data_IF_872957313393
#
_entry.id   IF_872957313393
#
_cell.length_a   1.000
_cell.length_b   1.000
_cell.length_c   1.000
_cell.angle_alpha   90.00
_cell.angle_beta   90.00
_cell.angle_gamma   90.00
#
_symmetry.space_group_name_H-M   'P 1'
#
loop_
_entity.id
_entity.type
_entity.pdbx_description
1 polymer ?
#
# COMPACT_ATOMS: atom_id res chain seq x y z
N UNK A 1 -4.03 8.93 -21.57
CA UNK A 1 -4.57 10.16 -21.49
C UNK A 1 -6.23 10.60 -20.45
N UNK A 2 -6.68 10.33 -21.74
CA UNK A 2 -8.28 10.75 -21.61
C UNK A 2 -8.79 9.31 -20.60
N UNK A 3 -8.78 8.28 -20.17
CA UNK A 3 -9.14 7.51 -19.57
C UNK A 3 -8.51 7.22 -18.26
N UNK A 4 -7.10 7.88 -18.07
CA UNK A 4 -6.38 7.95 -16.41
C UNK A 4 -7.01 8.94 -16.00
N UNK A 5 -7.55 10.23 -16.47
CA UNK A 5 -8.01 10.76 -16.00
C UNK A 5 -9.52 10.85 -15.89
N UNK A 6 -10.19 9.77 -16.16
CA UNK A 6 -11.12 9.43 -15.64
C UNK A 6 -11.28 8.31 -14.46
N UNK A 7 -10.13 7.64 -14.62
CA UNK A 7 -9.81 6.78 -13.51
C UNK A 7 -9.45 7.38 -11.87
N UNK A 8 -8.50 8.31 -12.19
CA UNK A 8 -8.02 9.11 -10.90
C UNK A 8 -9.72 10.09 -10.65
N UNK A 9 -10.41 10.55 -11.59
CA UNK A 9 -11.90 11.49 -10.67
C UNK A 9 -12.64 10.16 -10.32
N UNK A 10 -12.81 9.15 -10.61
CA UNK A 10 -13.75 8.22 -10.30
C UNK A 10 -12.70 7.70 -9.17
N UNK A 11 -12.05 7.17 -8.73
CA UNK A 11 -11.46 7.30 -7.64
C UNK A 11 -11.49 8.18 -6.22
N UNK A 12 -11.12 9.58 -6.89
CA UNK A 12 -11.08 10.45 -6.23
C UNK A 12 -12.80 10.40 -5.23
N UNK A 13 -13.65 10.68 -6.48
CA UNK A 13 -15.31 10.23 -5.87
C UNK A 13 -15.67 9.33 -5.08
N UNK A 14 -15.22 8.33 -5.02
CA UNK A 14 -15.36 7.16 -4.55
C UNK A 14 -14.47 7.40 -3.04
N UNK A 15 -13.84 8.13 -3.14
CA UNK A 15 -12.69 7.67 -1.89
C UNK A 15 -13.57 8.81 -0.95
N UNK A 16 -13.69 9.62 -1.44
CA UNK A 16 -14.54 10.72 -0.73
C UNK A 16 -16.06 10.36 0.14
N UNK A 17 -16.46 9.78 -0.48
CA UNK A 17 -17.69 9.21 -0.68
C UNK A 17 -17.28 7.91 0.77
N UNK A 18 -16.04 7.11 0.87
CA UNK A 18 -15.63 6.09 1.84
C UNK A 18 -15.51 7.33 2.98
N UNK A 19 -14.18 8.38 2.93
CA UNK A 19 -14.40 8.98 4.29
C UNK A 19 -15.57 9.71 4.85
N UNK A 20 -16.24 10.49 3.96
CA UNK A 20 -18.08 10.65 4.83
C UNK A 20 -18.49 9.42 5.65
N UNK A 21 -18.56 8.30 4.84
CA UNK A 21 -19.50 7.13 5.48
C UNK A 21 -18.07 6.96 7.04
N UNK A 22 -17.30 7.13 6.83
CA UNK A 22 -16.61 7.28 8.15
C UNK A 22 -15.89 8.23 9.13
N UNK A 23 -16.66 9.18 8.61
CA UNK A 23 -16.88 10.34 9.26
C UNK A 23 -15.45 11.32 9.31
N UNK A 24 -14.87 11.23 8.41
CA UNK A 24 -13.85 11.70 7.83
C UNK A 24 -13.37 12.58 7.03
N UNK A 25 -13.00 13.88 7.04
CA UNK A 25 -13.27 14.67 6.40
C UNK A 25 -13.16 14.39 5.04
N UNK A 26 -13.68 14.86 4.09
CA UNK A 26 -13.17 14.81 2.74
C UNK A 26 -11.90 15.84 1.89
N UNK A 27 -11.26 14.72 0.72
CA UNK A 27 -10.40 15.40 0.46
C UNK A 27 -11.00 16.16 -0.74
N UNK A 28 -9.55 17.70 -0.33
CA UNK A 28 -9.84 18.56 -1.25
C UNK A 28 -9.76 18.85 -2.66
N UNK A 29 -7.92 18.08 -2.97
CA UNK A 29 -7.28 17.56 -3.89
C UNK A 29 -6.53 16.22 -4.23
N UNK A 30 -6.33 15.61 -4.65
CA UNK A 30 -6.04 14.51 -5.52
C UNK A 30 -4.71 14.37 -6.41
N UNK A 31 -3.42 14.03 -6.03
CA UNK A 31 -2.41 13.80 -6.46
C UNK A 31 -1.46 12.78 -6.88
N UNK A 32 -1.22 13.00 -8.26
CA UNK A 32 -0.73 11.63 -8.84
C UNK A 32 0.82 11.04 -7.71
N UNK A 33 1.27 10.32 -7.50
CA UNK A 33 2.22 9.76 -6.81
C UNK A 33 2.89 8.92 -7.97
N UNK A 34 4.37 8.35 -8.12
CA UNK A 34 5.46 7.99 -8.57
C UNK A 34 4.68 6.78 -9.42
N UNK A 35 4.73 6.22 -10.16
CA UNK A 35 4.16 4.78 -10.83
C UNK A 35 6.05 4.37 -10.55
N UNK A 36 5.36 2.78 -10.04
CA UNK A 36 6.24 1.90 -9.54
C UNK A 36 6.44 0.29 -10.72
N UNK A 37 7.07 -0.28 -9.97
CA UNK A 37 7.10 -1.32 -11.17
C UNK A 37 6.09 -2.77 -11.20
N UNK A 38 4.49 -2.04 -10.72
CA UNK A 38 3.44 -3.03 -10.92
C UNK A 38 2.57 -1.87 -11.44
N UNK A 39 1.57 -2.77 -11.93
CA UNK A 39 -0.11 -2.31 -12.67
C UNK A 39 -1.02 -1.17 -11.79
N UNK A 40 -0.26 -0.75 -10.47
CA UNK A 40 -1.11 -0.19 -9.31
C UNK A 40 -1.11 0.88 -10.03
N UNK A 41 -1.56 2.27 -9.61
CA UNK A 41 -1.55 3.33 -9.82
C UNK A 41 -1.84 3.85 -8.13
N UNK A 42 -1.03 4.74 -7.78
CA UNK A 42 -1.58 5.57 -6.79
C UNK A 42 -1.39 6.84 -6.53
N UNK A 43 -2.57 7.48 -5.69
CA UNK A 43 -2.73 8.41 -5.75
C UNK A 43 -3.11 9.34 -4.22
N UNK A 44 -2.42 10.26 -4.00
CA UNK A 44 -2.43 11.20 -2.18
C UNK A 44 -3.95 12.03 -2.75
N UNK A 45 -4.71 12.20 -1.21
CA UNK A 45 -5.71 12.87 -1.20
C UNK A 45 -5.29 13.24 -0.26
N UNK A 46 -5.35 14.41 -0.34
CA UNK A 46 -5.06 15.79 0.65
C UNK A 46 -6.33 16.54 1.46
N UNK A 47 -6.44 15.71 2.88
CA UNK A 47 -7.66 16.73 3.68
C UNK A 47 -6.94 17.64 4.42
N UNK A 48 -8.21 18.62 4.69
CA UNK A 48 -7.56 19.21 5.85
C UNK A 48 -6.76 18.57 7.50
N UNK A 49 -5.63 18.90 7.77
CA UNK A 49 -5.08 18.15 8.69
C UNK A 49 -4.61 17.07 8.59
N UNK A 50 -3.96 16.21 6.88
CA UNK A 50 -3.72 15.14 6.47
C UNK A 50 -4.34 14.08 5.45
N UNK A 51 -3.89 12.86 5.26
CA UNK A 51 -3.54 12.46 4.16
C UNK A 51 -4.31 11.14 4.22
N UNK A 52 -4.95 10.52 2.81
CA UNK A 52 -4.52 9.64 2.69
C UNK A 52 -4.29 8.57 1.18
N UNK A 53 -4.23 7.44 0.69
CA UNK A 53 -3.61 6.69 -0.04
C UNK A 53 -4.96 5.87 -0.97
N UNK A 54 -4.82 6.72 -2.16
CA UNK A 54 -6.13 6.13 -3.27
C UNK A 54 -5.00 5.22 -4.16
N UNK A 55 -5.40 4.00 -4.22
CA UNK A 55 -5.01 2.44 -4.76
C UNK A 55 -6.03 2.31 -6.05
N UNK A 56 -5.38 2.36 -7.36
CA UNK A 56 -6.33 1.94 -8.82
C UNK A 56 -5.59 0.25 -8.86
N UNK A 57 -6.17 -0.35 -8.42
CA UNK A 57 -5.37 -1.64 -8.80
C UNK A 57 -6.29 -2.45 -10.11
N UNK A 58 -5.88 -2.28 -11.71
CA UNK A 58 -6.88 -3.11 -12.75
C UNK A 58 -7.06 -4.59 -12.38
N UNK A 59 -8.42 -4.96 -12.08
CA UNK A 59 -9.03 -5.85 -11.50
C UNK A 59 -8.12 -6.92 -12.79
N UNK A 60 -8.54 -6.73 -14.06
CA UNK A 60 -8.49 -7.88 -14.93
C UNK A 60 -6.51 -8.16 -15.00
N UNK A 61 -5.70 -7.75 -14.25
CA UNK A 61 -4.25 -7.75 -14.37
C UNK A 61 -3.82 -8.08 -12.83
N UNK A 62 -4.49 -7.22 -12.42
CA UNK A 62 -3.85 -7.37 -10.37
C UNK A 62 -4.83 -7.45 -9.84
N UNK A 63 -5.55 -7.94 -9.17
CA UNK A 63 -6.51 -8.46 -8.52
C UNK A 63 -6.29 -7.98 -7.40
N UNK A 64 -7.21 -7.29 -6.16
CA UNK A 64 -6.69 -7.01 -5.01
C UNK A 64 -6.58 -8.07 -4.06
N UNK A 65 -7.16 -8.71 -4.23
CA UNK A 65 -7.36 -10.33 -2.78
C UNK A 65 -6.32 -10.60 -2.11
N UNK A 66 -5.35 -11.06 -2.68
CA UNK A 66 -4.17 -11.15 -2.04
C UNK A 66 -3.46 -9.89 -1.20
N UNK A 67 -3.46 -8.82 -1.93
CA UNK A 67 -2.91 -7.47 -1.09
C UNK A 67 -3.90 -7.59 0.26
N UNK A 68 -5.26 -7.35 -0.04
CA UNK A 68 -6.19 -7.54 1.03
C UNK A 68 -5.63 -8.54 2.23
N UNK A 69 -5.80 -9.83 1.89
CA UNK A 69 -5.26 -11.05 3.02
C UNK A 69 -3.98 -11.13 3.28
N UNK A 70 -2.87 -10.30 2.42
CA UNK A 70 -1.85 -10.42 3.73
C UNK A 70 -1.73 -8.83 4.60
N UNK A 71 -2.22 -7.84 3.83
CA UNK A 71 -2.52 -7.08 4.75
C UNK A 71 -2.99 -7.14 6.20
N UNK A 72 -4.21 -7.71 6.03
CA UNK A 72 -4.62 -8.48 7.04
C UNK A 72 -3.85 -9.51 8.61
N UNK A 73 -3.26 -10.02 7.50
CA UNK A 73 -2.28 -10.86 8.35
C UNK A 73 -1.20 -10.06 9.15
N UNK A 74 -0.56 -9.26 8.02
CA UNK A 74 0.38 -8.37 8.73
C UNK A 74 -0.49 -7.40 10.22
N UNK A 75 -1.40 -6.76 9.48
CA UNK A 75 -1.96 -6.11 11.00
C UNK A 75 -2.66 -6.66 12.14
N UNK A 76 -2.81 -8.34 12.04
CA UNK A 76 -3.22 -9.41 13.16
C UNK A 76 -2.00 -9.54 13.90
N UNK A 77 -0.69 -9.24 13.54
CA UNK A 77 0.77 -10.01 13.82
C UNK A 77 1.00 -8.37 14.66
N UNK A 78 0.56 -7.43 14.58
CA UNK A 78 1.26 -6.89 15.39
C UNK A 78 2.25 -5.50 13.76
N UNK A 79 2.42 -5.90 12.63
CA UNK A 79 3.54 -5.05 11.37
C UNK A 79 2.82 -3.83 11.24
N UNK A 80 3.90 -2.90 10.70
CA UNK A 80 3.23 -1.87 11.01
C UNK A 80 2.94 -1.32 8.88
N UNK A 81 2.22 -1.69 8.60
CA UNK A 81 1.60 -1.62 7.36
C UNK A 81 0.44 -0.75 7.44
N UNK A 82 -0.32 0.09 5.85
CA UNK A 82 -0.87 1.20 6.24
C UNK A 82 -2.29 0.55 6.42
N UNK A 83 -3.33 0.47 7.61
CA UNK A 83 -4.20 0.36 7.59
C UNK A 83 -5.41 0.40 6.22
N UNK A 84 -6.15 -0.52 6.02
CA UNK A 84 -7.09 -0.50 5.09
C UNK A 84 -7.88 -0.14 5.36
N UNK A 85 -8.84 1.54 5.01
CA UNK A 85 -9.91 1.94 5.38
C UNK A 85 -11.01 1.61 4.64
N UNK A 86 -10.72 0.93 2.83
CA UNK A 86 -12.09 0.68 2.08
C UNK A 86 -11.40 0.11 1.07
N UNK A 87 -12.70 -0.74 0.28
CA UNK A 87 -12.03 -1.45 -1.07
C UNK A 87 -13.80 -1.70 -1.80
N UNK A 88 -13.11 -1.40 -2.85
CA UNK A 88 -14.02 -2.10 -3.88
C UNK A 88 -13.34 -3.00 -4.66
N UNK A 89 -13.35 -4.29 -4.54
CA UNK A 89 -12.56 -5.56 -5.68
C UNK A 89 -12.79 -5.33 -7.18
N UNK A 90 -14.52 -5.03 -7.47
CA UNK A 90 -14.82 -4.94 -8.69
C UNK A 90 -14.44 -3.67 -9.59
N UNK A 91 -13.93 -2.86 -9.06
CA UNK A 91 -13.48 -1.78 -9.83
C UNK A 91 -11.58 -1.40 -9.46
N UNK A 92 -11.69 -2.47 -8.30
CA UNK A 92 -10.22 -2.12 -7.79
C UNK A 92 -9.66 -1.08 -7.43
N UNK A 93 -10.68 -0.37 -6.69
CA UNK A 93 -10.07 0.62 -5.53
C UNK A 93 -9.82 0.32 -4.56
N UNK A 94 -9.03 1.00 -3.96
CA UNK A 94 -8.57 0.81 -2.05
C UNK A 94 -8.15 2.51 -1.61
N UNK A 95 -8.33 2.36 -0.40
CA UNK A 95 -8.37 3.68 0.35
C UNK A 95 -7.70 3.37 1.54
N UNK A 96 -6.28 3.63 1.52
CA UNK A 96 -5.60 3.01 2.98
C UNK A 96 -5.25 4.91 3.58
N UNK A 97 -4.48 4.17 4.70
CA UNK A 97 -3.80 5.28 6.10
C UNK A 97 -2.52 5.75 4.56
N UNK A 98 -2.05 6.54 4.81
CA UNK A 98 -0.69 7.52 4.62
C UNK A 98 0.35 7.56 5.40
N UNK A 99 1.57 6.87 5.02
CA UNK A 99 2.84 7.15 5.92
C UNK A 99 3.25 7.92 5.59
N UNK A 100 3.20 8.93 4.84
CA UNK A 100 4.22 10.34 3.98
C UNK A 100 5.28 9.60 3.67
N UNK A 101 6.16 10.78 3.46
CA UNK A 101 7.06 10.86 2.73
C UNK A 101 8.36 10.48 3.40
N UNK A 102 8.57 10.24 4.55
CA UNK A 102 9.60 10.16 5.65
C UNK A 102 10.29 8.91 5.18
N UNK A 103 11.12 8.47 4.56
CA UNK A 103 11.73 7.34 3.66
C UNK A 103 12.87 6.86 4.37
N UNK A 104 12.78 6.21 4.95
CA UNK A 104 14.36 5.92 5.85
C UNK A 104 15.68 5.90 5.07
N UNK A 105 15.71 5.37 4.24
CA UNK A 105 16.60 5.64 3.03
C UNK A 105 17.33 7.25 2.57
N UNK A 106 16.43 8.12 3.14
CA UNK A 106 16.22 9.34 3.24
C UNK A 106 16.85 10.09 4.01
N UNK A 107 16.96 9.44 5.59
CA UNK A 107 16.82 9.95 6.60
C UNK A 107 17.84 9.19 7.24
N UNK A 108 18.78 8.14 6.87
CA UNK A 108 19.82 7.51 7.68
C UNK A 108 21.36 8.44 7.39
N UNK A 109 21.43 8.65 8.79
CA UNK A 109 23.17 9.09 8.82
C UNK A 109 23.66 8.05 10.44
N UNK A 110 24.82 8.69 10.50
CA UNK A 110 25.67 7.67 11.48
C UNK A 110 25.25 7.82 12.69
N UNK A 111 24.10 8.90 13.13
CA UNK A 111 23.66 8.62 14.20
C UNK A 111 22.57 7.82 14.36
N UNK A 112 21.85 7.51 13.30
CA UNK A 112 20.40 6.94 13.69
C UNK A 112 20.50 5.43 12.90
N UNK A 113 21.51 5.38 12.16
CA UNK A 113 21.80 4.01 11.49
C UNK A 113 21.60 2.82 12.09
N UNK A 114 21.87 2.48 13.19
CA UNK A 114 21.65 1.31 14.29
C UNK A 114 20.28 1.60 14.57
N UNK A 115 19.61 2.64 15.10
CA UNK A 115 18.06 2.69 15.53
C UNK A 115 16.94 2.55 14.68
N UNK A 116 17.02 2.99 13.66
CA UNK A 116 16.23 2.71 12.30
C UNK A 116 16.23 1.28 11.83
N UNK A 117 18.24 0.88 11.36
CA UNK A 117 17.61 -0.76 11.15
C UNK A 117 17.08 -1.45 12.21
N UNK A 118 17.53 -1.39 13.40
CA UNK A 118 16.62 -2.01 14.71
C UNK A 118 15.07 -2.33 14.54
N UNK A 119 14.73 -1.41 14.07
CA UNK A 119 12.87 -0.55 13.88
C UNK A 119 12.63 -1.87 12.73
N UNK A 120 13.14 -1.92 11.64
CA UNK A 120 13.65 -2.13 10.46
C UNK A 120 13.55 -3.82 10.58
N UNK A 121 14.54 -4.24 10.80
CA UNK A 121 14.76 -5.51 11.58
C UNK A 121 13.98 -6.85 12.62
N UNK A 122 13.20 -5.70 13.43
CA UNK A 122 12.07 -6.05 14.49
C UNK A 122 10.77 -6.24 13.36
N UNK A 123 10.15 -5.67 12.43
CA UNK A 123 9.85 -5.71 11.61
C UNK A 123 9.70 -7.30 11.28
N UNK A 124 10.79 -7.02 10.26
CA UNK A 124 11.19 -8.66 9.31
C UNK A 124 11.10 -9.53 10.10
N UNK A 125 11.57 -9.80 11.38
CA UNK A 125 11.19 -10.05 12.64
C UNK A 125 9.83 -11.27 13.00
N UNK A 126 9.08 -10.30 13.39
CA UNK A 126 7.83 -10.41 13.37
C UNK A 126 6.95 -11.31 11.94
N UNK A 127 7.50 -10.87 10.54
CA UNK A 127 7.01 -11.22 9.62
C UNK A 127 7.71 -12.63 9.50
N UNK A 128 8.69 -12.82 9.80
CA UNK A 128 9.50 -14.27 10.12
C UNK A 128 8.70 -15.21 10.71
N UNK A 129 7.87 -15.08 11.78
CA UNK A 129 6.90 -15.66 13.39
C UNK A 129 5.58 -15.84 11.88
N UNK A 130 5.21 -15.73 11.16
CA UNK A 130 4.05 -15.59 10.91
C UNK A 130 3.61 -17.37 10.07
N UNK A 131 2.90 -18.17 11.14
CA UNK A 131 3.03 -19.28 10.86
C UNK A 131 1.90 -19.40 9.33
N UNK A 132 1.46 -18.98 8.28
CA UNK A 132 0.52 -19.40 7.89
C UNK A 132 0.53 -20.00 6.20
N UNK A 133 -0.04 -21.71 6.15
CA UNK A 133 0.24 -22.67 5.34
C UNK A 133 -0.61 -21.77 3.53
N UNK A 134 -1.34 -20.90 4.08
CA UNK A 134 -1.75 -19.92 2.86
C UNK A 134 -1.17 -19.26 2.07
N UNK A 135 0.06 -18.99 2.52
CA UNK A 135 1.21 -18.20 1.31
C UNK A 135 1.89 -19.19 0.97
N UNK A 136 2.28 -19.12 -0.21
CA UNK A 136 2.87 -20.06 -0.96
C UNK A 136 4.79 -20.07 -0.80
N UNK A 137 4.97 -21.40 -0.36
CA UNK A 137 6.14 -21.45 -0.54
C UNK A 137 7.15 -21.07 -1.66
N UNK A 138 8.34 -20.16 -1.68
CA UNK A 138 8.66 -20.06 -2.85
C UNK A 138 9.87 -21.18 -3.15
N UNK A 139 9.88 -22.03 -4.32
CA UNK A 139 10.96 -23.11 -4.52
C UNK A 139 12.03 -22.50 -4.83
N UNK A 140 13.42 -23.22 -4.57
CA UNK A 140 14.59 -22.41 -4.88
C UNK A 140 15.04 -21.95 -5.78
N UNK A 141 14.35 -23.01 -7.40
CA UNK A 141 14.34 -22.67 -8.46
C UNK A 141 13.21 -21.59 -8.89
N UNK A 142 11.78 -21.04 -8.58
CA UNK A 142 10.94 -19.82 -8.58
C UNK A 142 11.91 -18.53 -8.04
N UNK A 143 12.75 -19.00 -7.03
CA UNK A 143 13.89 -18.09 -6.38
C UNK A 143 15.02 -17.44 -7.20
N UNK A 144 15.43 -18.28 -7.54
CA UNK A 144 16.59 -17.97 -8.91
C UNK A 144 16.12 -17.39 -10.06
N UNK A 145 14.63 -18.37 -10.62
CA UNK A 145 14.31 -17.47 -11.72
C UNK A 145 14.01 -16.36 -11.69
N UNK A 146 13.38 -15.82 -10.39
CA UNK A 146 12.86 -14.28 -9.84
C UNK A 146 14.27 -13.53 -10.04
N UNK A 147 15.23 -14.00 -9.64
CA UNK A 147 16.48 -13.04 -9.40
C UNK A 147 17.10 -12.60 -10.94
N UNK A 148 16.55 -13.75 -11.83
CA UNK A 148 17.59 -13.58 -13.17
C UNK A 148 16.73 -12.90 -14.16
N UNK A 149 15.57 -12.07 -13.73
CA UNK A 149 14.60 -11.41 -14.44
C UNK A 149 15.81 -9.91 -14.52
N UNK A 150 16.73 -9.19 -13.84
CA UNK A 150 17.31 -8.30 -13.69
C UNK A 150 18.86 -8.49 -13.49
#
# INVERSE_FOLDING_TARGET
MQEESSIKNKLFRWSNSKLRKLNKREAETIVELREEASSRKYYRLLVDGGSFIGVFSPPEKEPIKRFLDINKIFISQGISVPKILSFDEKKGFILVEDFGDSVFQYQLNSENASSLYTIAFNELILIQFIANQKIPSISKEEAFRQMSLF
#
